data_IF_081423124036
#
_entry.id   IF_081423124036
#
_cell.length_a   1.000
_cell.length_b   1.000
_cell.length_c   1.000
_cell.angle_alpha   90.00
_cell.angle_beta   90.00
_cell.angle_gamma   90.00
#
_symmetry.space_group_name_H-M   'P 1'
#
loop_
_entity.id
_entity.type
_entity.pdbx_description
1 polymer ?
#
# COMPACT_ATOMS: atom_id res chain seq x y z
N UNK A 1 -0.69 -0.05 -20.93
CA UNK A 1 -1.32 -0.64 -19.57
C UNK A 1 0.34 -0.96 -18.62
N UNK A 2 0.20 -0.48 -17.58
CA UNK A 2 1.35 -0.95 -16.70
C UNK A 2 1.07 -1.23 -15.23
N UNK A 3 1.88 -2.10 -14.87
CA UNK A 3 1.62 -3.04 -13.78
C UNK A 3 3.17 -2.64 -12.45
N UNK A 4 2.99 -2.23 -11.49
CA UNK A 4 3.76 -2.70 -10.11
C UNK A 4 3.50 -3.88 -9.40
N UNK A 5 4.35 -4.09 -8.70
CA UNK A 5 4.44 -5.12 -7.26
C UNK A 5 5.13 -4.25 -6.62
N UNK A 6 4.81 -3.85 -5.35
CA UNK A 6 5.72 -3.16 -4.41
C UNK A 6 5.40 -3.99 -2.99
N UNK A 7 6.64 -4.39 -2.44
CA UNK A 7 6.68 -4.99 -1.30
C UNK A 7 7.08 -3.49 0.17
N UNK A 8 6.00 -3.02 0.10
CA UNK A 8 6.19 -2.07 0.96
C UNK A 8 6.83 -2.22 2.81
N UNK A 9 7.12 -3.26 2.78
CA UNK A 9 7.51 -3.86 4.11
C UNK A 9 6.87 -2.94 4.90
N UNK A 10 5.78 -3.04 5.50
CA UNK A 10 4.49 -1.96 6.08
C UNK A 10 4.72 -1.18 6.46
N UNK A 11 5.01 -0.26 5.58
CA UNK A 11 5.42 1.06 5.22
C UNK A 11 6.84 1.36 6.18
N UNK A 12 7.78 0.52 6.77
CA UNK A 12 8.81 0.72 7.50
C UNK A 12 10.21 1.29 6.36
N UNK A 13 10.83 2.30 7.02
CA UNK A 13 12.00 2.49 5.76
C UNK A 13 12.94 2.31 6.43
N UNK A 14 14.17 2.25 5.78
CA UNK A 14 15.04 1.86 6.79
C UNK A 14 16.02 2.95 8.28
N UNK A 15 15.22 3.95 7.92
CA UNK A 15 15.01 4.54 9.38
C UNK A 15 14.64 3.65 10.34
N UNK A 16 13.80 3.01 10.33
CA UNK A 16 12.78 2.10 11.52
C UNK A 16 11.40 2.68 11.31
N UNK A 17 11.47 3.88 10.79
CA UNK A 17 9.60 4.51 11.10
C UNK A 17 8.79 4.06 10.24
N UNK A 18 7.96 4.40 10.55
CA UNK A 18 6.61 3.63 9.99
C UNK A 18 5.55 4.99 9.39
N UNK A 19 5.74 5.38 8.06
CA UNK A 19 5.63 5.84 7.12
C UNK A 19 4.71 5.80 6.20
N UNK A 20 3.31 6.00 5.80
CA UNK A 20 2.37 5.71 5.06
C UNK A 20 2.52 6.54 3.86
N UNK A 21 2.78 7.71 3.88
CA UNK A 21 2.81 8.55 3.31
C UNK A 21 3.90 8.71 2.45
N UNK A 22 5.13 8.43 2.64
CA UNK A 22 6.34 8.40 1.74
C UNK A 22 5.52 6.78 0.93
N UNK A 23 5.06 6.01 1.05
CA UNK A 23 4.30 5.57 0.30
C UNK A 23 3.63 5.58 -0.51
N UNK A 24 2.81 6.35 0.00
CA UNK A 24 1.70 6.90 -1.36
C UNK A 24 2.58 8.05 -2.08
N UNK A 25 3.36 8.91 -1.96
CA UNK A 25 4.08 9.63 -2.82
C UNK A 25 4.62 8.45 -3.80
N UNK A 26 5.21 7.60 -3.69
CA UNK A 26 5.63 6.54 -4.40
C UNK A 26 4.51 6.40 -5.30
N UNK A 27 3.90 6.13 -5.16
CA UNK A 27 2.37 5.20 -5.89
C UNK A 27 1.86 6.57 -6.97
N UNK A 28 1.68 7.37 -6.13
CA UNK A 28 1.82 9.10 -7.27
C UNK A 28 2.82 8.98 -8.40
N UNK A 29 3.65 8.53 -8.09
CA UNK A 29 5.55 9.20 -8.94
C UNK A 29 5.56 8.07 -9.97
N UNK A 30 4.72 6.56 -9.37
CA UNK A 30 5.21 5.45 -10.49
C UNK A 30 4.28 5.14 -11.79
N UNK A 31 2.74 6.10 -11.80
CA UNK A 31 1.56 6.15 -12.46
C UNK A 31 1.40 5.17 -13.36
N UNK A 32 1.27 3.84 -12.36
CA UNK A 32 0.60 2.83 -13.21
C UNK A 32 -0.75 2.86 -12.62
N UNK A 33 -1.23 1.61 -13.70
CA UNK A 33 -2.58 1.28 -13.68
C UNK A 33 -3.22 0.50 -13.10
N UNK A 34 -2.12 -0.41 -12.61
CA UNK A 34 -2.70 -1.52 -11.61
C UNK A 34 -1.27 -1.79 -10.51
N UNK A 35 -1.14 -1.09 -9.23
CA UNK A 35 -0.33 -1.54 -8.11
C UNK A 35 -0.59 -2.83 -7.38
N UNK A 36 -0.12 -3.70 -7.00
CA UNK A 36 -0.17 -4.95 -6.05
C UNK A 36 0.95 -4.38 -5.35
N UNK A 37 0.43 -4.36 -3.80
CA UNK A 37 0.86 -3.95 -2.46
C UNK A 37 1.33 -5.18 -1.81
N UNK A 38 2.41 -5.97 -1.63
CA UNK A 38 2.79 -6.86 -0.55
C UNK A 38 3.54 -6.22 0.81
N UNK A 39 2.64 -7.01 1.89
CA UNK A 39 2.88 -6.51 3.34
C UNK A 39 2.34 -5.03 3.63
N UNK A 40 1.14 -5.25 3.23
CA UNK A 40 -0.01 -4.08 3.40
C UNK A 40 -0.62 -3.85 4.58
N UNK A 41 -0.15 -5.27 5.12
CA UNK A 41 -0.90 -5.33 6.53
C UNK A 41 -0.06 -5.34 7.86
N UNK A 42 -0.46 -5.17 8.67
CA UNK A 42 0.16 -5.15 10.37
C UNK A 42 0.00 -6.26 10.67
N UNK A 43 0.92 -7.73 10.90
CA UNK A 43 0.71 -8.79 11.74
C UNK A 43 0.52 -9.28 12.76
N UNK A 44 0.33 -8.26 13.79
CA UNK A 44 -0.07 -8.02 15.03
C UNK A 44 -1.52 -7.54 15.33
N UNK A 45 -2.43 -7.84 15.93
CA UNK A 45 -3.22 -7.67 16.79
C UNK A 45 -4.75 -7.72 15.86
N UNK A 46 -5.48 -6.37 15.54
CA UNK A 46 -6.71 -6.89 14.26
C UNK A 46 -6.30 -6.44 13.05
N UNK A 47 -4.89 -7.08 12.69
CA UNK A 47 -4.58 -6.66 11.17
C UNK A 47 -4.90 -5.42 10.84
N UNK A 48 -4.44 -4.03 11.11
CA UNK A 48 -4.84 -3.02 10.60
C UNK A 48 -3.72 -2.62 9.40
N UNK A 49 -4.53 -2.23 8.52
CA UNK A 49 -4.00 -2.20 7.55
C UNK A 49 -2.42 -0.85 7.19
N UNK A 50 -1.26 -0.94 6.72
CA UNK A 50 -0.33 -0.65 6.69
C UNK A 50 -0.33 0.47 6.38
N UNK A 51 -1.47 0.71 4.87
CA UNK A 51 -1.93 1.95 4.32
C UNK A 51 -3.73 2.04 5.05
N UNK A 52 -3.82 3.30 5.74
CA UNK A 52 -5.28 3.36 5.57
C UNK A 52 -6.13 3.88 4.49
N UNK A 53 -6.96 2.81 4.09
CA UNK A 53 -7.90 3.15 3.02
C UNK A 53 -8.17 4.47 2.94
N UNK A 54 -8.45 5.09 3.79
CA UNK A 54 -8.85 6.80 3.78
C UNK A 54 -7.16 7.87 3.01
N UNK A 55 -6.27 7.24 3.71
CA UNK A 55 -5.41 7.82 2.67
C UNK A 55 -5.41 7.13 1.24
N UNK A 56 -5.47 6.42 0.82
CA UNK A 56 -5.55 5.73 -0.26
C UNK A 56 -6.42 6.64 -0.85
N UNK A 57 -7.75 6.62 -0.79
CA UNK A 57 -8.77 7.31 -1.19
C UNK A 57 -8.80 9.16 -1.41
N UNK A 58 -8.02 9.40 -0.28
CA UNK A 58 -7.48 11.10 -0.34
C UNK A 58 -6.40 11.75 -1.31
N UNK A 59 -5.41 10.46 -1.61
CA UNK A 59 -4.35 11.08 -1.86
C UNK A 59 -4.32 10.52 -3.22
N UNK A 60 -4.93 9.30 -3.72
CA UNK A 60 -4.80 9.04 -5.20
C UNK A 60 -5.92 8.76 -5.84
N UNK A 61 -6.08 8.33 -6.90
CA UNK A 61 -7.27 8.07 -7.79
C UNK A 61 -7.40 6.71 -7.65
N UNK A 62 -6.35 5.70 -6.66
CA UNK A 62 -6.53 4.60 -7.13
C UNK A 62 -7.83 3.62 -6.14
N UNK A 63 -8.28 2.65 -6.97
CA UNK A 63 -9.86 1.92 -6.40
C UNK A 63 -9.08 0.78 -5.65
N UNK A 64 -9.39 0.65 -4.21
CA UNK A 64 -8.62 -0.64 -3.82
C UNK A 64 -9.81 -1.81 -3.95
N UNK A 65 -8.93 -2.63 -4.69
CA UNK A 65 -9.79 -4.25 -4.64
C UNK A 65 -9.51 -4.92 -3.60
N UNK A 66 -10.49 -5.93 -3.45
CA UNK A 66 -10.75 -6.97 -1.91
C UNK A 66 -9.90 -7.83 -2.67
N UNK A 67 -8.73 -8.30 -2.27
CA UNK A 67 -7.94 -9.77 -3.37
C UNK A 67 -8.69 -10.79 -1.73
N UNK A 68 -9.65 -11.21 -1.92
CA UNK A 68 -9.90 -12.74 -1.41
C UNK A 68 -8.89 -13.45 -1.90
N UNK A 69 -7.93 -13.79 -0.67
CA UNK A 69 -7.16 -14.77 -0.85
C UNK A 69 -7.89 -16.16 -1.70
N UNK A 70 -7.30 -16.63 -2.36
CA UNK A 70 -7.48 -18.05 -3.36
C UNK A 70 -8.14 -18.93 -2.02
N UNK A 71 -8.52 -19.61 -1.43
CA UNK A 71 -9.25 -20.51 -0.87
C UNK A 71 -8.69 -22.19 -1.00
#
# INVERSE_FOLDING_TARGET
MRIVSYNIRKAVGLDRRRDPERILAILREVDADIVVLQEADRRLGRRSAALPPEMIRGETDYRIVDQRAAT
#
